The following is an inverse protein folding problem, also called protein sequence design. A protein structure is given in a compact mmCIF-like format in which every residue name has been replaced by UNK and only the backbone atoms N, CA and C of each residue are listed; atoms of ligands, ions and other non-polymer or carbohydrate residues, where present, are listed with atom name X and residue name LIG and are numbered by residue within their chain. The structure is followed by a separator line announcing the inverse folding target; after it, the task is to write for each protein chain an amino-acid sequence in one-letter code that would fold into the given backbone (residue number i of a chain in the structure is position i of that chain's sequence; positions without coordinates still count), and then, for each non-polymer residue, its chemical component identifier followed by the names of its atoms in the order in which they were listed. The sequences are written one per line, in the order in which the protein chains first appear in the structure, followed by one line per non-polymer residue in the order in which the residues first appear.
data_IF_657465471027
#
_entry.id   IF_657465471027
#
_cell.length_a   1.000
_cell.length_b   1.000
_cell.length_c   1.000
_cell.angle_alpha   90.00
_cell.angle_beta   90.00
_cell.angle_gamma   90.00
#
_symmetry.space_group_name_H-M   'P 1'
#
loop_
_entity.id
_entity.type
_entity.pdbx_description
1 polymer ?
#
# COMPACT_ATOMS: atom_id res chain seq x y z
N UNK A 1 30.05 -14.99 0.47
CA UNK A 1 29.50 -14.51 1.40
C UNK A 1 28.16 -14.11 0.75
N UNK A 2 27.02 -14.67 1.10
CA UNK A 2 25.63 -14.34 -0.20
C UNK A 2 24.54 -13.51 0.15
N UNK A 3 24.31 -12.80 -1.08
CA UNK A 3 23.56 -12.09 -0.47
C UNK A 3 21.98 -12.38 -0.23
N UNK A 4 21.23 -11.80 1.14
CA UNK A 4 20.45 -11.67 1.57
C UNK A 4 19.60 -10.32 1.56
N UNK A 5 18.06 -10.55 2.76
CA UNK A 5 17.43 -9.47 2.77
C UNK A 5 18.51 -8.34 3.58
N UNK A 6 19.29 -8.85 4.46
CA UNK A 6 19.59 -7.48 5.28
C UNK A 6 20.47 -6.39 4.35
N UNK A 7 20.86 -7.55 3.09
CA UNK A 7 21.79 -6.82 2.26
C UNK A 7 21.34 -5.80 1.41
N UNK A 8 19.44 -5.74 1.18
CA UNK A 8 18.74 -5.44 0.02
C UNK A 8 18.27 -4.12 0.82
N UNK A 9 18.16 -4.38 2.08
CA UNK A 9 17.74 -3.40 3.27
C UNK A 9 18.99 -2.64 3.34
N UNK A 10 20.14 -2.53 2.69
CA UNK A 10 21.32 -1.92 3.24
C UNK A 10 21.41 -0.80 1.80
N UNK A 11 21.33 -1.11 1.08
CA UNK A 11 20.92 -0.75 -0.28
C UNK A 11 20.07 0.40 -0.88
N UNK A 12 18.95 0.06 -0.04
CA UNK A 12 17.52 1.07 0.22
C UNK A 12 18.03 1.98 0.91
N UNK A 13 18.10 1.69 2.19
CA UNK A 13 18.95 2.75 3.11
C UNK A 13 19.87 3.56 2.59
N UNK A 14 20.83 3.20 1.86
CA UNK A 14 22.49 4.62 1.08
C UNK A 14 21.29 4.81 0.13
N UNK A 15 20.38 4.42 -0.98
CA UNK A 15 19.85 4.80 -1.75
C UNK A 15 18.64 6.36 -0.79
N UNK A 16 18.07 6.22 0.24
CA UNK A 16 16.76 7.11 0.77
C UNK A 16 17.99 8.04 1.21
N UNK A 17 19.31 7.67 2.29
CA UNK A 17 19.24 8.40 2.17
C UNK A 17 20.88 9.89 1.43
N UNK A 18 20.99 9.00 0.63
CA UNK A 18 21.80 9.92 -0.53
C UNK A 18 22.98 10.12 0.01
N UNK A 19 23.68 9.27 1.11
CA UNK A 19 24.87 9.56 1.78
C UNK A 19 25.43 8.33 2.47
N UNK A 20 26.32 7.73 1.79
CA UNK A 20 27.08 6.68 2.98
C UNK A 20 27.49 6.99 4.54
N UNK A 21 27.34 8.30 4.86
CA UNK A 21 27.60 8.66 5.79
C UNK A 21 26.30 8.80 6.82
N UNK A 22 25.17 9.34 6.08
CA UNK A 22 24.03 9.27 6.79
C UNK A 22 23.27 8.31 7.03
N UNK A 23 23.27 7.25 5.83
CA UNK A 23 23.14 5.93 5.99
C UNK A 23 23.83 5.00 7.10
N UNK A 24 25.08 5.52 7.35
CA UNK A 24 26.15 4.10 8.30
C UNK A 24 25.58 4.92 9.69
N UNK A 25 25.08 5.81 9.98
CA UNK A 25 24.12 6.47 11.40
C UNK A 25 23.00 6.03 11.35
N UNK A 26 21.90 6.35 10.50
CA UNK A 26 20.49 5.24 10.20
C UNK A 26 20.61 4.38 10.75
N UNK A 27 21.39 3.19 9.86
CA UNK A 27 22.12 1.72 9.93
C UNK A 27 22.65 1.59 11.58
N UNK A 28 22.76 2.54 12.30
CA UNK A 28 23.91 2.51 13.60
C UNK A 28 25.01 1.81 13.18
N UNK A 29 25.95 1.47 12.29
CA UNK A 29 27.21 0.86 11.97
C UNK A 29 28.14 2.25 11.99
N UNK A 30 29.23 1.57 11.70
CA UNK A 30 30.32 2.93 11.63
C UNK A 30 30.48 2.26 9.76
N UNK A 31 31.03 3.81 9.51
CA UNK A 31 30.86 4.18 7.97
C UNK A 31 32.02 3.32 7.58
N UNK A 32 32.74 3.19 7.85
CA UNK A 32 33.89 1.83 7.31
C UNK A 32 33.70 0.71 6.66
N UNK A 33 32.91 0.32 7.67
CA UNK A 33 32.48 -0.90 7.97
C UNK A 33 31.07 -0.97 6.35
N UNK A 34 30.32 -0.39 6.56
CA UNK A 34 29.33 0.16 5.74
C UNK A 34 29.45 0.45 4.62
N UNK A 35 31.13 1.07 4.26
CA UNK A 35 31.31 1.21 2.91
C UNK A 35 32.20 -0.12 2.26
N UNK A 36 32.61 -1.21 3.45
CA UNK A 36 33.25 -2.35 3.17
C UNK A 36 32.06 -3.40 2.69
N UNK A 37 30.82 -3.28 3.43
CA UNK A 37 29.26 -4.09 2.87
C UNK A 37 29.30 -3.89 1.70
N UNK A 38 29.10 -2.64 1.59
CA UNK A 38 28.71 -1.85 -0.24
C UNK A 38 29.97 -2.28 -1.22
N UNK A 39 30.97 -2.15 -1.14
CA UNK A 39 32.01 -3.37 -2.16
C UNK A 39 31.78 -4.43 -1.82
N UNK A 40 31.46 -5.10 -1.30
CA UNK A 40 30.91 -6.62 -1.10
C UNK A 40 29.85 -7.17 -2.04
N UNK A 41 28.39 -6.59 -1.47
CA UNK A 41 27.36 -6.74 -2.55
C UNK A 41 27.10 -6.23 -3.94
N UNK A 42 28.59 -4.70 -4.26
CA UNK A 42 28.67 -4.48 -5.40
C UNK A 42 29.39 -5.74 -6.52
N UNK A 43 30.49 -6.61 -5.62
CA UNK A 43 31.52 -6.97 -6.34
C UNK A 43 30.58 -8.06 -6.50
N UNK A 44 29.60 -8.47 -5.81
CA UNK A 44 28.69 -9.88 -5.94
C UNK A 44 27.48 -9.68 -7.02
N UNK A 45 26.98 -8.52 -7.36
CA UNK A 45 26.30 -8.20 -8.58
C UNK A 45 27.02 -7.67 -9.70
N UNK A 46 28.36 -7.78 -10.05
CA UNK A 46 28.87 -7.75 -10.80
C UNK A 46 29.63 -6.19 -11.22
N UNK A 47 28.81 -5.61 -10.33
CA UNK A 47 29.16 -3.97 -10.75
C UNK A 47 28.79 -2.99 -9.55
N UNK A 48 28.90 -1.39 -9.84
CA UNK A 48 28.89 -0.40 -8.60
C UNK A 48 27.16 -0.11 -8.73
N UNK A 49 26.95 -0.35 -7.85
CA UNK A 49 25.51 0.05 -7.65
C UNK A 49 25.15 1.72 -7.41
N UNK A 50 26.37 2.50 -7.19
CA UNK A 50 25.95 4.07 -6.57
C UNK A 50 27.22 4.22 -6.91
N UNK A 51 27.28 5.52 -7.87
CA UNK A 51 28.36 6.46 -8.13
C UNK A 51 28.49 7.64 -7.23
N UNK A 52 29.33 7.80 -6.57
CA UNK A 52 29.67 8.66 -5.61
C UNK A 52 30.37 10.20 -6.29
N UNK A 53 29.43 10.93 -5.78
CA UNK A 53 28.94 12.59 -6.26
C UNK A 53 30.03 13.22 -4.77
N UNK A 54 30.49 14.49 -4.91
CA UNK A 54 30.70 15.55 -4.45
C UNK A 54 29.63 15.84 -3.01
N UNK A 55 28.92 15.55 -3.24
CA UNK A 55 27.24 15.90 -2.87
C UNK A 55 26.31 14.67 -1.69
N UNK A 56 27.10 13.35 -2.65
CA UNK A 56 26.56 12.09 -2.29
C UNK A 56 27.06 11.23 -2.74
N UNK A 57 25.53 10.17 -2.90
CA UNK A 57 26.06 9.14 -3.93
C UNK A 57 24.23 8.98 -4.64
N UNK A 58 24.42 8.38 -6.00
CA UNK A 58 23.38 8.27 -6.59
C UNK A 58 23.64 6.76 -7.60
N UNK A 59 22.17 6.31 -7.75
CA UNK A 59 22.23 5.15 -8.16
C UNK A 59 22.84 5.09 -9.48
N UNK A 60 23.47 3.95 -10.09
CA UNK A 60 23.73 3.65 -11.08
C UNK A 60 22.85 2.71 -12.07
N UNK A 61 22.61 2.35 -13.61
CA UNK A 61 21.77 1.65 -14.28
C UNK A 61 21.52 0.47 -13.12
N UNK A 62 22.36 -0.03 -13.40
CA UNK A 62 22.38 -1.32 -12.22
C UNK A 62 21.70 -1.05 -11.10
N UNK A 63 22.33 -0.13 -10.30
CA UNK A 63 21.40 0.09 -8.96
C UNK A 63 20.09 0.71 -9.47
N UNK A 64 19.52 1.12 -10.03
CA UNK A 64 18.21 1.47 -10.34
C UNK A 64 17.44 0.22 -10.74
N UNK A 65 17.85 -0.57 -10.85
CA UNK A 65 17.17 -2.06 -11.41
C UNK A 65 17.35 -2.56 -10.17
N UNK A 66 18.59 -2.95 -9.40
CA UNK A 66 18.93 -3.88 -8.16
C UNK A 66 17.74 -2.70 -6.64
N UNK A 67 18.11 -1.81 -6.91
CA UNK A 67 16.73 -1.34 -6.14
C UNK A 67 15.49 -1.24 -6.20
N UNK A 68 14.67 -1.18 -7.07
CA UNK A 68 13.60 -1.71 -7.71
C UNK A 68 13.43 -3.03 -7.00
N UNK A 69 14.01 -4.21 -7.47
CA UNK A 69 14.30 -5.17 -7.56
C UNK A 69 14.39 -5.56 -6.05
N UNK A 70 15.42 -5.05 -5.34
CA UNK A 70 15.29 -5.10 -3.87
C UNK A 70 14.24 -5.00 -2.64
N UNK A 71 13.41 -3.71 -3.36
CA UNK A 71 11.87 -3.13 -2.54
C UNK A 71 11.37 -4.81 -2.82
N UNK A 72 10.64 -4.98 -4.01
CA UNK A 72 9.61 -5.75 -4.44
C UNK A 72 9.77 -7.44 -3.48
N UNK A 73 11.14 -7.73 -3.50
CA UNK A 73 11.82 -8.10 -2.48
C UNK A 73 11.76 -8.79 -1.12
N UNK A 74 11.71 -7.40 -0.56
CA UNK A 74 11.35 -6.81 1.19
C UNK A 74 10.02 -6.73 1.14
N UNK A 75 9.37 -6.63 0.37
CA UNK A 75 8.19 -6.14 0.28
C UNK A 75 6.95 -8.10 0.24
N UNK A 76 7.58 -8.56 -0.26
CA UNK A 76 7.33 -9.52 -0.53
C UNK A 76 7.23 -11.25 0.53
N UNK A 77 8.87 -10.64 1.52
CA UNK A 77 9.09 -11.45 2.49
C UNK A 77 8.14 -10.49 3.55
N UNK A 78 7.66 -9.40 3.95
CA UNK A 78 7.32 -8.82 4.47
C UNK A 78 5.54 -9.27 4.64
N UNK A 79 5.20 -9.45 3.52
CA UNK A 79 3.96 -9.99 3.40
C UNK A 79 3.75 -11.52 3.50
N UNK A 80 4.89 -12.94 3.12
CA UNK A 80 5.01 -13.88 3.71
C UNK A 80 4.96 -13.88 5.55
N UNK A 81 5.65 -13.37 6.01
CA UNK A 81 5.63 -13.05 7.51
C UNK A 81 4.28 -12.63 8.34
N UNK A 82 3.08 -11.96 7.37
CA UNK A 82 2.28 -11.23 7.73
C UNK A 82 1.61 -12.50 7.57
N UNK A 83 0.78 -12.57 6.64
CA UNK A 83 0.15 -13.83 5.96
C UNK A 83 0.54 -14.85 7.00
N UNK A 84 1.79 -15.66 7.31
CA UNK A 84 2.30 -16.63 8.37
C UNK A 84 1.07 -16.52 9.27
N UNK A 85 1.66 -15.33 10.11
CA UNK A 85 1.13 -15.17 11.71
C UNK A 85 -0.73 -15.02 11.26
N UNK A 86 -1.12 -14.41 9.81
CA UNK A 86 -2.51 -14.44 10.06
C UNK A 86 -3.18 -15.64 10.03
N UNK A 87 -2.61 -16.78 9.24
CA UNK A 87 -3.10 -18.17 8.92
C UNK A 87 -2.15 -18.68 10.55
N UNK A 88 -1.52 -18.21 11.23
CA UNK A 88 -1.37 -18.79 13.02
C UNK A 88 -2.24 -18.77 13.64
N UNK A 89 -3.29 -17.30 13.30
CA UNK A 89 -4.52 -16.94 14.08
C UNK A 89 -5.53 -18.85 14.28
N UNK A 90 -5.98 -18.44 15.27
CA UNK A 90 -7.27 -19.90 15.12
C UNK A 90 -8.48 -20.13 14.60
N UNK A 91 -8.50 -21.00 14.14
CA UNK A 91 -10.19 -20.61 13.24
C UNK A 91 -11.21 -20.69 14.36
N UNK A 92 -12.07 -19.80 13.56
CA UNK A 92 -13.54 -18.80 13.82
C UNK A 92 -14.06 -20.15 15.29
N UNK A 93 -14.46 -20.28 15.84
CA UNK A 93 -15.42 -20.94 16.79
C UNK A 93 -16.38 -21.64 15.76
N UNK A 94 -16.99 -22.77 16.24
CA UNK A 94 -17.83 -23.02 15.22
C UNK A 94 -19.34 -22.37 15.35
N UNK A 95 -19.98 -22.30 14.40
CA UNK A 95 -20.94 -21.71 14.21
C UNK A 95 -20.81 -20.06 14.23
N UNK A 96 -19.42 -19.24 14.04
CA UNK A 96 -19.24 -17.80 13.77
C UNK A 96 -19.26 -17.57 12.68
N UNK A 97 -19.14 -16.70 11.98
CA UNK A 97 -19.02 -16.33 10.66
C UNK A 97 -17.97 -15.01 11.01
N UNK A 98 -16.67 -14.85 9.79
CA UNK A 98 -15.67 -14.30 10.08
C UNK A 98 -15.81 -13.35 7.96
N UNK A 99 -15.69 -12.20 8.59
CA UNK A 99 -15.59 -10.99 7.94
C UNK A 99 -13.87 -11.10 8.24
N UNK A 100 -12.92 -10.82 6.64
CA UNK A 100 -11.84 -10.08 6.57
C UNK A 100 -11.98 -9.37 5.69
N UNK A 101 -11.06 -8.02 6.34
CA UNK A 101 -10.81 -6.95 5.27
C UNK A 101 -9.72 -5.91 5.36
N UNK A 102 -9.35 -5.10 4.60
CA UNK A 102 -8.35 -4.16 4.26
C UNK A 102 -8.94 -2.85 4.99
N UNK A 103 -7.97 -1.94 5.65
CA UNK A 103 -8.28 -0.96 6.39
C UNK A 103 -9.25 0.33 5.09
N UNK A 104 -10.97 0.31 5.06
CA UNK A 104 -11.97 0.65 4.15
C UNK A 104 -13.04 0.69 4.91
N UNK A 105 -13.97 1.78 4.39
CA UNK A 105 -15.02 2.12 5.03
C UNK A 105 -16.11 1.10 5.22
N UNK A 106 -16.13 0.10 3.68
CA UNK A 106 -16.99 -1.02 3.58
C UNK A 106 -16.92 -1.86 4.92
N UNK A 107 -15.58 -2.22 5.59
CA UNK A 107 -15.89 -3.12 6.12
C UNK A 107 -16.81 -3.50 7.07
N UNK A 108 -16.57 -2.07 7.71
CA UNK A 108 -17.86 -2.02 9.16
C UNK A 108 -19.31 -1.21 8.36
N UNK A 109 -19.71 -1.72 7.43
CA UNK A 109 -20.92 -1.31 6.33
C UNK A 109 -21.21 -2.55 6.74
N UNK A 110 -20.41 -3.47 5.64
CA UNK A 110 -20.75 -5.09 5.47
C UNK A 110 -20.78 -5.87 6.92
N UNK A 111 -20.01 -5.66 8.00
CA UNK A 111 -19.79 -6.29 9.48
C UNK A 111 -21.38 -5.63 9.63
N UNK A 112 -22.16 -4.60 9.66
CA UNK A 112 -23.74 -4.27 10.02
C UNK A 112 -24.32 -5.04 9.32
N UNK A 113 -24.31 -5.09 8.03
CA UNK A 113 -25.18 -5.57 7.46
C UNK A 113 -25.30 -6.76 7.51
N UNK A 114 -24.25 -7.72 7.53
CA UNK A 114 -24.05 -9.80 8.13
C UNK A 114 -24.65 -9.38 9.32
N UNK A 115 -24.26 -8.81 10.81
CA UNK A 115 -25.21 -8.69 11.61
C UNK A 115 -25.96 -8.71 11.68
N UNK A 116 -27.06 -8.00 10.66
CA UNK A 116 -28.40 -7.65 10.36
C UNK A 116 -28.90 -9.37 10.12
N UNK A 117 -28.10 -9.66 9.13
CA UNK A 117 -28.58 -10.93 7.86
C UNK A 117 -28.42 -12.29 9.44
N UNK A 118 -27.55 -12.42 10.10
CA UNK A 118 -27.18 -13.05 11.06
C UNK A 118 -27.05 -12.79 12.20
N UNK A 119 -28.04 -12.44 12.70
CA UNK A 119 -28.30 -12.10 14.48
C UNK A 119 -28.25 -12.92 14.90
N UNK A 120 -27.77 -14.55 14.91
CA UNK A 120 -27.81 -15.69 15.67
C UNK A 120 -26.86 -16.41 15.55
N UNK A 121 -25.53 -15.83 15.14
CA UNK A 121 -24.18 -16.27 14.35
C UNK A 121 -23.11 -15.23 15.27
N UNK A 122 -21.91 -15.57 15.87
CA UNK A 122 -20.85 -14.98 16.19
C UNK A 122 -20.76 -14.70 15.11
N UNK A 123 -19.86 -13.14 15.03
CA UNK A 123 -19.25 -12.42 14.31
C UNK A 123 -18.18 -12.01 14.37
N UNK A 124 -17.36 -12.30 13.85
CA UNK A 124 -15.66 -11.94 13.70
C UNK A 124 -15.21 -10.95 12.65
N UNK A 125 -14.57 -9.65 12.66
CA UNK A 125 -13.72 -8.93 12.08
C UNK A 125 -12.13 -9.22 11.77
N UNK A 126 -11.49 -9.78 11.04
CA UNK A 126 -10.32 -9.65 10.78
C UNK A 126 -9.48 -8.40 9.87
N UNK A 127 -9.34 -7.04 10.65
CA UNK A 127 -8.46 -6.17 9.49
C UNK A 127 -6.90 -6.55 9.70
N UNK A 128 -6.48 -7.34 8.21
CA UNK A 128 -5.07 -7.34 7.44
C UNK A 128 -4.77 -6.14 7.24
N UNK A 129 -3.85 -5.68 6.67
CA UNK A 129 -3.22 -4.55 5.77
C UNK A 129 -2.70 -4.87 4.77
N UNK A 130 -2.75 -5.97 3.85
CA UNK A 130 -2.96 -6.19 2.54
C UNK A 130 -4.28 -7.18 2.13
N UNK A 131 -4.98 -6.94 0.56
CA UNK A 131 -5.66 -7.48 -0.09
C UNK A 131 -5.49 -9.10 0.02
N UNK A 132 -3.61 -9.48 -0.10
CA UNK A 132 -3.76 -10.30 -0.77
C UNK A 132 -3.44 -11.48 0.63
N UNK A 133 -3.52 -10.66 2.04
CA UNK A 133 -3.35 -11.84 3.25
C UNK A 133 -5.07 -12.07 3.89
N UNK A 134 -5.81 -11.06 3.09
CA UNK A 134 -7.21 -11.50 3.54
C UNK A 134 -8.16 -12.39 2.56
N UNK A 135 -7.06 -12.49 1.00
CA UNK A 135 -7.38 -13.72 0.44
C UNK A 135 -6.68 -15.31 0.55
N UNK A 136 -6.25 -15.07 1.36
CA UNK A 136 -5.15 -16.01 1.64
C UNK A 136 -6.25 -16.75 2.99
N UNK A 137 -6.45 -15.60 3.95
CA UNK A 137 -7.50 -16.03 4.96
C UNK A 137 -8.88 -16.70 3.99
N UNK A 138 -9.22 -16.44 3.22
CA UNK A 138 -10.44 -16.50 2.64
C UNK A 138 -10.13 -18.38 2.25
N UNK A 139 -9.02 -18.55 1.29
CA UNK A 139 -8.48 -19.59 0.83
C UNK A 139 -8.43 -20.81 2.13
N UNK A 140 -7.43 -19.91 2.80
CA UNK A 140 -7.66 -21.02 4.41
C UNK A 140 -8.78 -21.58 5.00
N UNK A 141 -9.94 -21.08 4.68
CA UNK A 141 -11.68 -21.49 4.91
C UNK A 141 -11.99 -20.59 6.30
N UNK A 142 -10.65 -19.75 6.50
CA UNK A 142 -10.45 -19.09 8.11
C UNK A 142 -11.78 -17.72 8.40
N UNK A 143 -11.93 -17.25 7.10
CA UNK A 143 -12.79 -16.36 7.18
C UNK A 143 -14.03 -16.49 5.77
N UNK A 144 -15.57 -16.45 5.82
CA UNK A 144 -16.30 -16.41 5.16
C UNK A 144 -16.66 -15.74 3.96
N UNK A 145 -16.08 -14.54 3.99
CA UNK A 145 -16.64 -12.84 3.38
C UNK A 145 -14.84 -11.87 3.45
N UNK A 146 -14.77 -11.53 2.56
CA UNK A 146 -13.35 -10.99 2.26
C UNK A 146 -13.71 -9.09 1.49
N UNK A 147 -13.10 -8.10 2.13
CA UNK A 147 -13.17 -7.10 1.28
C UNK A 147 -11.70 -6.67 0.93
N UNK A 148 -11.46 -6.68 -0.17
CA UNK A 148 -10.32 -6.47 -0.77
C UNK A 148 -10.39 -4.98 -1.77
N UNK A 149 -9.18 -4.48 -2.08
CA UNK A 149 -9.11 -3.35 -2.67
C UNK A 149 -7.66 -3.55 -3.97
N UNK A 150 -8.24 -3.04 -4.78
CA UNK A 150 -7.16 -2.85 -6.45
C UNK A 150 -7.37 -1.61 -6.39
N UNK A 151 -5.98 -1.64 -7.35
CA UNK A 151 -5.14 -0.27 -7.94
C UNK A 151 -5.24 -0.66 -9.11
N UNK A 152 -5.11 1.02 -10.15
CA UNK A 152 -4.72 -0.06 -11.18
C UNK A 152 -3.16 0.05 -11.61
N UNK A 153 -3.14 -0.94 -12.71
CA UNK A 153 -0.95 -1.12 -12.84
C UNK A 153 -0.67 -2.58 -11.81
N UNK A 154 -1.86 -2.86 -10.72
CA UNK A 154 -1.31 -3.75 -10.13
C UNK A 154 -1.78 -4.97 -10.65
N UNK A 155 -1.39 -6.16 -11.16
CA UNK A 155 -1.64 -7.33 -11.50
C UNK A 155 -2.47 -7.85 -10.15
N UNK A 156 -3.63 -7.92 -10.49
CA UNK A 156 -4.74 -9.09 -9.43
C UNK A 156 -4.26 -9.97 -9.12
N UNK A 157 -4.84 -10.58 -7.69
CA UNK A 157 -4.13 -11.48 -7.06
C UNK A 157 -4.88 -12.88 -8.30
N UNK A 158 -4.61 -14.06 -8.08
CA UNK A 158 -5.43 -15.31 -8.58
C UNK A 158 -6.69 -14.99 -8.10
N UNK A 159 -7.65 -14.89 -8.52
CA UNK A 159 -9.32 -15.11 -8.35
C UNK A 159 -9.61 -16.39 -8.44
N UNK A 160 -9.39 -17.73 -8.67
CA UNK A 160 -9.95 -18.68 -9.23
C UNK A 160 -10.40 -19.34 -7.67
N UNK A 161 -12.00 -20.26 -8.59
CA UNK A 161 -13.05 -20.46 -7.64
C UNK A 161 -13.83 -19.34 -6.91
N UNK A 162 -13.07 -17.83 -6.89
CA UNK A 162 -13.81 -17.27 -6.18
C UNK A 162 -14.53 -16.29 -6.78
N UNK A 163 -15.99 -15.98 -5.76
CA UNK A 163 -17.07 -14.80 -6.57
C UNK A 163 -16.54 -13.87 -6.32
N UNK A 164 -16.36 -12.43 -6.97
CA UNK A 164 -15.94 -11.27 -7.08
C UNK A 164 -17.03 -9.83 -7.33
N UNK A 165 -17.31 -9.18 -6.72
CA UNK A 165 -18.31 -8.33 -6.65
C UNK A 165 -18.38 -7.05 -6.13
N UNK A 166 -17.81 -6.06 -7.34
CA UNK A 166 -17.31 -4.65 -7.37
C UNK A 166 -18.23 -4.19 -5.86
N UNK A 167 -17.63 -2.89 -5.06
CA UNK A 167 -18.58 -2.42 -4.20
C UNK A 167 -18.44 -1.18 -4.74
N UNK A 168 -17.87 -0.80 -5.70
CA UNK A 168 -17.08 0.92 -6.16
C UNK A 168 -15.62 0.89 -6.33
N UNK A 169 -15.99 2.03 -7.27
CA UNK A 169 -14.39 2.69 -7.82
C UNK A 169 -14.46 3.99 -7.43
N UNK A 170 -13.56 4.09 -6.71
CA UNK A 170 -12.67 5.53 -6.48
C UNK A 170 -11.80 6.45 -6.85
N UNK A 171 -11.95 7.65 -6.79
CA UNK A 171 -11.20 7.87 -6.84
C UNK A 171 -9.44 8.16 -5.81
N UNK A 172 -8.52 7.99 -5.98
CA UNK A 172 -7.29 8.60 -5.01
C UNK A 172 -6.99 9.90 -4.61
N UNK A 173 -6.72 10.90 -4.21
CA UNK A 173 -7.06 12.26 -3.90
C UNK A 173 -5.22 12.54 -3.81
N UNK A 174 -4.79 13.36 -3.96
CA UNK A 174 -3.85 13.89 -3.46
C UNK A 174 -3.98 14.95 -2.46
N UNK A 175 -3.13 14.57 -1.54
CA UNK A 175 -3.34 15.55 -0.34
C UNK A 175 -1.90 16.64 0.02
N UNK A 176 -2.43 17.71 0.01
CA UNK A 176 -1.45 19.22 0.00
C UNK A 176 -1.51 20.12 1.28
N UNK A 177 -1.01 20.61 1.56
CA UNK A 177 -0.55 21.84 2.73
C UNK A 177 -1.52 22.67 1.64
N UNK A 178 -2.78 23.70 2.86
CA UNK A 178 -3.59 24.49 2.23
C UNK A 178 -3.00 26.05 1.63
N UNK A 179 -1.55 25.79 2.32
CA UNK A 179 -0.17 26.78 1.65
C UNK A 179 0.11 26.56 0.21
N UNK A 180 0.08 24.96 -0.46
CA UNK A 180 0.33 24.64 -1.43
C UNK A 180 0.30 25.59 -2.51
N UNK A 181 0.63 25.81 -4.14
CA UNK A 181 0.96 26.61 -4.59
C UNK A 181 -0.36 26.18 -5.88
N UNK A 182 -0.69 24.84 -5.79
CA UNK A 182 -2.22 24.41 -6.15
C UNK A 182 -3.37 24.22 -5.25
N UNK A 183 -2.84 24.76 -4.27
CA UNK A 183 -4.62 24.64 -3.13
C UNK A 183 -5.48 25.20 -3.49
N UNK A 184 -5.26 26.04 -4.51
CA UNK A 184 -6.92 26.98 -5.08
C UNK A 184 -7.72 26.11 -5.83
N UNK A 185 -6.86 25.54 -7.02
CA UNK A 185 -7.27 24.54 -7.92
C UNK A 185 -8.24 23.78 -7.14
N UNK A 186 -9.35 23.52 -7.87
CA UNK A 186 -10.58 22.49 -7.97
C UNK A 186 -9.97 21.07 -8.46
N UNK A 187 -9.22 21.00 -9.73
CA UNK A 187 -8.67 19.99 -9.97
C UNK A 187 -7.07 20.04 -10.27
N UNK A 188 -6.34 18.89 -10.35
CA UNK A 188 -4.87 19.33 -10.45
C UNK A 188 -4.49 18.03 -11.53
N UNK A 189 -3.57 18.77 -12.71
CA UNK A 189 -2.66 16.91 -13.17
C UNK A 189 -1.62 16.79 -12.05
N UNK A 190 -1.50 15.84 -12.25
CA UNK A 190 -0.30 14.45 -11.69
C UNK A 190 0.81 15.35 -12.27
N UNK A 191 1.12 16.11 -13.49
CA UNK A 191 2.60 16.42 -13.94
C UNK A 191 2.58 17.46 -13.18
N UNK A 192 1.66 18.80 -12.70
CA UNK A 192 2.07 19.41 -12.12
C UNK A 192 2.94 19.35 -10.69
N UNK A 193 3.03 18.19 -9.98
CA UNK A 193 3.56 18.02 -9.06
C UNK A 193 4.90 16.82 -9.36
N UNK A 194 5.29 17.09 -10.43
CA UNK A 194 6.71 16.88 -10.83
C UNK A 194 7.93 17.21 -9.69
N UNK A 195 7.82 18.57 -9.82
CA UNK A 195 8.85 19.11 -8.51
C UNK A 195 9.05 19.21 -7.28
N UNK A 196 7.22 18.46 -6.76
CA UNK A 196 7.25 18.79 -5.76
C UNK A 196 7.96 17.13 -4.46
N UNK A 197 8.22 17.10 -3.06
CA UNK A 197 8.71 15.92 -2.59
C UNK A 197 7.25 15.27 -2.27
N UNK A 198 7.31 13.78 -1.77
CA UNK A 198 6.45 12.86 -1.86
C UNK A 198 6.45 12.13 -0.95
N UNK A 199 5.17 11.97 0.08
CA UNK A 199 5.37 10.48 0.90
C UNK A 199 5.20 9.33 0.19
N UNK A 200 6.27 8.29 0.70
CA UNK A 200 6.05 6.96 0.28
C UNK A 200 4.58 6.36 0.35
N UNK A 201 3.78 5.45 0.07
CA UNK A 201 2.95 4.78 -0.12
C UNK A 201 3.03 3.88 1.30
N UNK A 202 2.75 3.03 2.27
CA UNK A 202 2.96 2.45 3.15
C UNK A 202 3.67 1.19 2.12
N UNK A 203 4.66 0.35 2.72
CA UNK A 203 4.83 -0.92 2.17
C UNK A 203 3.48 -1.79 2.34
N UNK A 204 2.54 -1.79 2.67
CA UNK A 204 1.48 -2.13 2.98
C UNK A 204 0.03 -1.96 2.01
N UNK A 205 0.31 -1.48 1.21
CA UNK A 205 -0.59 -0.26 0.23
C UNK A 205 -1.38 -1.06 -0.67
N UNK A 206 -1.37 -2.14 -0.80
CA UNK A 206 -2.22 -3.32 -1.84
C UNK A 206 -1.33 -2.70 -3.17
N UNK A 207 -0.10 -2.28 -3.50
CA UNK A 207 0.23 -2.21 -4.64
C UNK A 207 -0.04 -0.61 -5.17
N UNK A 208 -0.40 0.91 -4.25
CA UNK A 208 -0.84 2.25 -4.47
C UNK A 208 0.42 2.95 -4.80
N UNK A 209 1.64 2.31 -4.33
CA UNK A 209 3.08 2.57 -4.45
C UNK A 209 3.14 2.66 -5.59
N UNK A 210 3.09 1.51 -6.38
CA UNK A 210 3.50 0.55 -7.93
C UNK A 210 2.70 1.68 -8.97
N UNK A 211 1.33 1.51 -8.45
CA UNK A 211 0.36 2.46 -9.31
C UNK A 211 0.64 3.77 -9.26
N UNK A 212 1.61 4.82 -8.46
CA UNK A 212 1.56 6.32 -7.84
C UNK A 212 2.87 6.04 -8.78
N UNK A 213 3.95 5.04 -8.80
CA UNK A 213 4.67 5.38 -9.77
C UNK A 213 4.77 4.96 -11.26
N UNK A 214 3.96 3.91 -11.50
CA UNK A 214 3.56 4.01 -13.02
C UNK A 214 2.66 5.04 -13.53
N UNK A 215 1.69 5.69 -12.82
CA UNK A 215 1.34 6.87 -13.28
C UNK A 215 2.23 8.34 -13.57
N UNK A 216 2.62 8.43 -12.59
CA UNK A 216 3.81 9.21 -12.69
C UNK A 216 4.82 9.16 -13.89
N UNK A 217 5.52 8.27 -14.11
CA UNK A 217 6.42 7.69 -15.06
C UNK A 217 5.62 7.56 -16.53
N UNK A 218 4.11 7.51 -16.44
CA UNK A 218 3.61 8.58 -17.76
C UNK A 218 3.28 9.58 -18.25
N UNK A 219 3.29 10.31 -17.34
CA UNK A 219 3.39 11.41 -17.47
C UNK A 219 4.68 12.06 -17.34
N UNK A 220 5.81 11.78 -17.52
CA UNK A 220 7.12 11.70 -18.21
C UNK A 220 8.21 12.14 -16.52
N UNK A 221 7.81 11.75 -15.17
CA UNK A 221 8.14 12.32 -14.38
C UNK A 221 8.21 10.79 -12.83
N UNK A 222 9.66 10.99 -12.18
CA UNK A 222 9.73 10.00 -11.17
C UNK A 222 9.52 10.77 -9.82
N UNK A 223 8.17 10.37 -8.80
CA UNK A 223 8.03 11.05 -7.40
C UNK A 223 9.11 10.93 -6.62
N UNK A 224 9.51 11.98 -6.29
CA UNK A 224 10.81 12.32 -4.94
C UNK A 224 10.12 11.81 -3.74
N UNK A 225 10.57 10.27 -3.70
CA UNK A 225 9.67 10.27 -1.91
C UNK A 225 10.72 10.69 -0.59
N UNK A 226 10.58 11.53 0.00
CA UNK A 226 11.42 12.03 1.14
C UNK A 226 11.08 11.74 2.22
N UNK A 227 9.89 11.39 2.68
CA UNK A 227 9.32 10.58 3.75
C UNK A 227 8.77 9.12 3.70
N UNK A 228 9.24 7.88 4.49
CA UNK A 228 8.87 6.50 3.96
C UNK A 228 7.99 5.84 5.05
N UNK A 229 7.40 5.42 5.36
CA UNK A 229 6.77 3.93 5.73
C UNK A 229 5.49 4.97 6.86
N UNK A 230 4.90 6.18 7.23
CA UNK A 230 4.58 6.49 8.33
C UNK A 230 2.90 5.96 8.30
N UNK A 231 2.55 6.04 9.26
CA UNK A 231 0.80 5.68 8.74
C UNK A 231 -0.14 6.78 8.66
N UNK A 232 -1.31 6.64 8.29
CA UNK A 232 -1.86 7.70 7.58
C UNK A 232 -1.92 8.83 8.58
N UNK A 233 -2.25 8.97 9.61
CA UNK A 233 -2.03 10.53 10.81
C UNK A 233 -0.97 10.95 10.60
N UNK A 234 0.38 10.55 10.61
CA UNK A 234 1.67 11.24 10.29
C UNK A 234 1.62 11.66 8.86
N UNK A 235 1.76 10.51 7.91
CA UNK A 235 1.63 11.31 6.95
C UNK A 235 0.27 12.46 6.74
N UNK A 236 -0.49 12.82 6.98
CA UNK A 236 -1.17 13.62 7.11
C UNK A 236 -0.83 15.38 7.68
N UNK A 237 -0.26 15.29 8.91
CA UNK A 237 0.84 15.50 9.39
C UNK A 237 1.66 16.43 8.76
N UNK A 238 2.58 16.06 8.19
CA UNK A 238 3.63 16.25 7.21
C UNK A 238 3.22 16.63 6.07
N UNK A 239 2.27 16.24 5.58
CA UNK A 239 1.57 17.27 4.20
C UNK A 239 1.24 18.44 4.72
N UNK A 240 0.04 18.86 5.62
CA UNK A 240 -0.47 19.70 6.36
C UNK A 240 0.73 21.37 6.38
N UNK A 241 1.56 20.41 7.10
CA UNK A 241 3.22 21.76 7.48
C UNK A 241 3.33 21.76 6.26
N UNK A 242 3.05 21.42 5.06
CA UNK A 242 3.81 21.71 3.70
C UNK A 242 5.07 21.32 3.14
N UNK A 243 5.88 20.16 4.11
CA UNK A 243 6.59 19.17 3.66
C UNK A 243 6.75 18.44 2.85
N UNK A 244 5.55 18.35 2.18
CA UNK A 244 5.40 16.77 0.93
C UNK A 244 4.00 16.86 0.54
N UNK A 245 4.00 16.13 -0.94
CA UNK A 245 2.34 15.93 -1.05
C UNK A 245 2.48 14.11 -0.89
N UNK A 246 0.95 13.79 -1.07
CA UNK A 246 0.78 12.64 -0.63
C UNK A 246 -0.68 11.85 -1.22
N UNK A 247 -0.87 10.75 -1.30
CA UNK A 247 -2.05 10.11 -1.63
C UNK A 247 -2.65 9.70 -0.42
N UNK A 248 -4.38 10.04 -0.88
CA UNK A 248 -5.02 9.96 0.37
C UNK A 248 -6.51 8.95 -0.08
N UNK A 249 -6.98 8.04 0.99
CA UNK A 249 -8.14 7.63 -0.06
C UNK A 249 -9.45 8.85 -0.24
N UNK A 250 -10.36 8.50 -0.70
CA UNK A 250 -11.55 9.20 -0.66
C UNK A 250 -12.04 9.84 0.66
N UNK A 251 -12.55 11.38 0.31
CA UNK A 251 -13.54 11.10 1.57
C UNK A 251 -14.25 10.59 2.41
N UNK A 252 -14.06 10.46 3.52
CA UNK A 252 -14.80 9.45 4.64
C UNK A 252 -13.93 9.34 5.73
N UNK A 253 -12.61 10.15 5.78
CA UNK A 253 -11.55 10.20 6.26
C UNK A 253 -11.06 11.78 6.76
N UNK A 254 -12.02 12.47 7.69
CA UNK A 254 -11.59 13.46 8.02
C UNK A 254 -10.03 13.89 8.31
N UNK A 255 -9.84 14.27 7.59
CA UNK A 255 -7.83 14.55 7.43
C UNK A 255 -7.47 16.24 8.05
N UNK A 256 -7.79 16.99 9.11
CA UNK A 256 -7.71 18.41 8.87
C UNK A 256 -6.31 18.69 8.76
N UNK A 257 -6.45 20.24 8.19
CA UNK A 257 -5.03 20.48 7.98
C UNK A 257 -5.02 20.43 6.47
N UNK A 258 -5.48 19.26 5.71
CA UNK A 258 -5.41 18.65 4.55
C UNK A 258 -6.16 19.39 3.43
N UNK A 259 -5.91 19.84 2.07
CA UNK A 259 -6.29 20.13 0.99
C UNK A 259 -6.44 18.76 0.22
N UNK A 260 -7.46 18.12 -0.02
CA UNK A 260 -7.13 16.86 -1.19
C UNK A 260 -8.11 17.53 -2.25
N UNK A 261 -7.28 16.82 -3.35
CA UNK A 261 -7.34 16.95 -4.85
C UNK A 261 -7.85 16.35 -5.23
N UNK A 262 -8.57 15.94 -6.24
CA UNK A 262 -8.94 15.37 -7.79
C UNK A 262 -7.64 15.39 -8.79
N UNK A 263 -7.27 13.99 -9.69
CA UNK A 263 -6.69 14.73 -10.51
C UNK A 263 -7.73 14.51 -11.52
N UNK A 264 -7.76 15.11 -12.64
CA UNK A 264 -8.35 15.11 -13.94
C UNK A 264 -8.42 14.89 -15.15
N UNK A 265 -7.39 13.66 -14.63
CA UNK A 265 -6.79 12.44 -15.91
C UNK A 265 -7.38 10.84 -15.42
N UNK A 266 -8.02 11.01 -14.11
CA UNK A 266 -8.26 9.70 -13.57
C UNK A 266 -7.60 8.09 -13.81
N UNK A 267 -6.18 8.79 -13.46
CA UNK A 267 -5.41 7.68 -13.33
C UNK A 267 -4.67 6.93 -12.35
N UNK A 268 -5.42 7.58 -10.96
CA UNK A 268 -5.70 6.93 -10.02
C UNK A 268 -6.38 6.67 -9.51
N UNK A 269 -6.79 5.44 -9.28
CA UNK A 269 -8.05 4.80 -8.53
C UNK A 269 -8.00 3.63 -7.73
N UNK A 270 -8.89 3.30 -6.93
CA UNK A 270 -8.72 2.44 -6.32
C UNK A 270 -10.18 1.57 -6.46
N UNK A 271 -10.72 0.33 -6.57
CA UNK A 271 -11.80 -0.39 -6.63
C UNK A 271 -12.08 -1.06 -5.02
N UNK A 272 -12.94 -1.47 -4.58
CA UNK A 272 -13.12 -2.00 -3.32
C UNK A 272 -14.05 -3.11 -3.85
N UNK A 273 -13.63 -4.32 -3.65
CA UNK A 273 -14.83 -5.77 -3.80
C UNK A 273 -15.08 -6.34 -3.02
N UNK A 274 -15.82 -6.64 -2.60
CA UNK A 274 -16.53 -7.95 -1.54
C UNK A 274 -16.66 -9.56 -2.24
N UNK A 275 -16.11 -10.01 -1.86
CA UNK A 275 -15.08 -11.77 -2.41
C UNK A 275 -15.26 -12.47 -1.25
N UNK A 276 -16.35 -13.77 -2.05
CA UNK A 276 -16.19 -14.99 -1.14
C UNK A 276 -15.92 -16.42 -2.16
N UNK A 277 -15.57 -17.60 -1.67
CA UNK A 277 -15.92 -18.47 -2.44
C UNK A 277 -16.94 -18.91 -3.12
N UNK A 278 -16.85 -19.51 -4.07
CA UNK A 278 -18.12 -19.93 -5.01
C UNK A 278 -18.74 -21.02 -4.54
N UNK A 279 -18.18 -21.95 -4.10
CA UNK A 279 -18.64 -23.24 -3.51
C UNK A 279 -19.11 -23.41 -2.15
N UNK A 280 -18.94 -22.07 -1.40
CA UNK A 280 -19.63 -21.56 0.07
C UNK A 280 -20.70 -21.47 0.42
N UNK A 281 -21.03 -21.85 1.44
CA UNK A 281 -22.47 -21.97 1.73
C UNK A 281 -22.94 -20.86 2.20
N UNK A 282 -22.01 -19.93 2.20
CA UNK A 282 -22.27 -18.97 2.27
C UNK A 282 -22.97 -17.67 0.87
N UNK A 283 -22.47 -18.22 -0.29
CA UNK A 283 -22.72 -17.02 -1.28
C UNK A 283 -24.24 -16.46 -1.56
N UNK A 284 -24.93 -17.29 -1.13
CA UNK A 284 -25.90 -16.79 -1.77
C UNK A 284 -26.74 -15.50 -0.81
N UNK A 285 -25.79 -15.90 1.00
CA UNK A 285 -25.98 -14.40 1.80
C UNK A 285 -25.32 -13.77 1.36
N UNK A 286 -24.07 -13.74 0.57
CA UNK A 286 -22.98 -12.61 0.03
C UNK A 286 -23.55 -11.84 -1.14
N UNK A 287 -24.47 -12.39 -2.23
CA UNK A 287 -25.11 -11.83 -2.86
C UNK A 287 -26.10 -10.72 -2.69
N UNK A 288 -26.60 -11.05 -1.12
CA UNK A 288 -27.93 -10.56 -0.66
C UNK A 288 -26.73 -8.99 -0.28
N UNK A 289 -25.88 -9.16 1.06
CA UNK A 289 -25.43 -8.35 1.44
C UNK A 289 -24.79 -7.32 0.18
N UNK A 290 -24.08 -8.05 -0.35
CA UNK A 290 -23.59 -6.97 -1.91
C UNK A 290 -24.47 -6.61 -2.48
N UNK A 291 -25.66 -6.91 -2.78
CA UNK A 291 -26.76 -6.37 -3.36
C UNK A 291 -27.27 -4.92 -2.22
N UNK A 292 -27.80 -5.43 -1.00
CA UNK A 292 -28.08 -4.52 0.08
C UNK A 292 -26.91 -3.26 0.01
N UNK A 293 -26.03 -3.42 0.36
CA UNK A 293 -24.42 -2.69 0.18
C UNK A 293 -24.58 -1.51 -0.69
N UNK A 294 -24.98 -1.94 -1.83
CA UNK A 294 -24.83 -0.95 -2.89
C UNK A 294 -26.50 0.05 -2.64
N UNK A 295 -27.59 -0.36 -2.12
CA UNK A 295 -28.28 0.16 -1.97
C UNK A 295 -28.66 1.16 -0.82
N UNK A 296 -27.63 1.03 0.27
CA UNK A 296 -27.80 1.97 0.64
C UNK A 296 -26.50 3.48 0.72
N UNK A 297 -25.88 2.88 -0.80
CA UNK A 297 -24.95 4.40 -1.49
C UNK A 297 -23.84 4.25 -1.09
N UNK A 298 -23.39 3.07 -0.26
CA UNK A 298 -21.85 2.73 0.24
C UNK A 298 -21.71 3.51 1.11
N UNK A 299 -20.67 3.54 2.02
CA UNK A 299 -20.13 4.11 3.02
C UNK A 299 -19.87 5.63 2.80
N UNK A 300 -20.24 6.65 3.41
CA UNK A 300 -20.52 8.28 3.21
C UNK A 300 -19.61 8.53 3.84
#
# INVERSE_FOLDING_TARGET
MDIGLRHLRILLVVAESGSISRAAIRLKIAQPGLTAQLKRIEQRLGGPVFLRRPDGVVPTDLGAHVLGRSREILDEFSDLLTTAMALSKSAPPTGAVALGGVDTPWVPAIAEILKSRLPNHEQLTYLESSSQTVLELLYAEKIALAVIIEFPDVMPPTLDELSVRSLGTEPVLIGMSPRHRLAHRPVIRLEDLAEDDWIAPGERSDGLGLSLRVACARVGFNPRFRYFGPDQATAAAIVSAGHAVGVFPPPGCHLPGLVLKRLTDGQLWRRTSLVWRADSPMADVAEEIHAEALDHGGPI
#
